data_IF_409451799476
#
_entry.id   IF_409451799476
#
_cell.length_a   1.000
_cell.length_b   1.000
_cell.length_c   1.000
_cell.angle_alpha   90.00
_cell.angle_beta   90.00
_cell.angle_gamma   90.00
#
_symmetry.space_group_name_H-M   'P 1'
#
loop_
_entity.id
_entity.type
_entity.pdbx_description
1 polymer ?
#
# COMPACT_ATOMS: atom_id res chain seq x y z
N UNK A 1 -13.18 65.20 38.22
CA UNK A 1 -13.41 65.70 36.89
C UNK A 1 -11.80 65.45 36.16
N UNK A 2 -11.86 65.73 35.01
CA UNK A 2 -10.95 65.34 34.37
C UNK A 2 -10.18 63.89 34.12
N UNK A 3 -9.96 62.98 32.86
CA UNK A 3 -10.02 63.61 31.29
C UNK A 3 -9.53 62.37 30.70
N UNK A 4 -10.40 61.89 30.07
CA UNK A 4 -9.77 60.48 28.63
C UNK A 4 -8.29 60.61 28.25
N UNK A 5 -7.64 59.53 27.71
CA UNK A 5 -7.27 59.23 26.59
C UNK A 5 -6.79 57.78 26.16
N UNK A 6 -6.88 57.31 25.23
CA UNK A 6 -6.39 56.44 24.44
C UNK A 6 -5.26 56.79 23.64
N UNK A 7 -3.71 56.25 23.31
CA UNK A 7 -2.48 56.65 22.74
C UNK A 7 -3.06 56.33 21.55
N UNK A 8 -3.74 57.34 20.45
CA UNK A 8 -3.14 56.82 19.25
C UNK A 8 -2.13 57.19 18.70
N UNK A 9 -2.05 56.20 17.49
CA UNK A 9 -0.89 55.98 16.36
C UNK A 9 -0.05 57.33 15.82
N UNK A 10 1.49 57.04 15.88
CA UNK A 10 2.33 57.87 15.32
C UNK A 10 2.44 57.18 14.05
N UNK A 11 2.13 57.64 13.13
CA UNK A 11 3.41 56.64 11.41
C UNK A 11 4.61 57.26 11.33
N UNK A 12 5.42 56.38 11.20
CA UNK A 12 6.49 56.64 10.47
C UNK A 12 6.48 55.73 9.17
N UNK A 13 6.71 55.65 8.21
CA UNK A 13 6.68 55.21 6.71
C UNK A 13 8.30 54.98 7.09
N UNK A 14 8.55 54.29 5.66
CA UNK A 14 9.80 53.75 4.93
C UNK A 14 10.99 52.64 6.04
N UNK A 15 10.93 51.33 5.62
CA UNK A 15 11.66 51.05 3.99
C UNK A 15 11.44 49.35 4.31
N UNK A 16 11.23 48.85 2.69
CA UNK A 16 11.00 47.49 2.88
C UNK A 16 12.45 46.81 2.53
N UNK A 17 12.79 45.77 3.18
CA UNK A 17 13.57 44.94 2.77
C UNK A 17 12.89 43.81 3.25
N UNK A 18 11.75 43.11 2.51
CA UNK A 18 11.57 41.86 2.17
C UNK A 18 13.36 41.09 1.83
N UNK A 19 13.87 40.42 2.51
CA UNK A 19 14.89 39.57 2.27
C UNK A 19 14.37 38.30 1.87
N UNK A 20 14.24 38.47 0.57
CA UNK A 20 14.10 37.03 -0.51
C UNK A 20 15.31 36.56 -0.13
N UNK A 21 14.91 35.04 0.44
CA UNK A 21 16.35 34.12 0.22
C UNK A 21 16.20 33.78 -1.30
N UNK A 22 16.77 34.41 -2.23
CA UNK A 22 17.22 34.21 -3.48
C UNK A 22 18.19 32.87 -2.98
N UNK A 23 17.72 31.82 -3.63
CA UNK A 23 18.46 30.25 -4.31
C UNK A 23 19.87 31.12 -5.22
N UNK A 24 21.20 31.44 -4.74
CA UNK A 24 21.90 31.59 -5.41
C UNK A 24 22.40 30.62 -6.35
N UNK A 25 21.31 30.32 -7.53
CA UNK A 25 21.64 29.61 -8.61
C UNK A 25 23.14 29.67 -9.49
N UNK A 26 24.10 29.55 -8.80
CA UNK A 26 25.28 29.20 -9.29
C UNK A 26 25.86 29.71 -10.48
N UNK A 27 24.92 29.14 -11.24
CA UNK A 27 25.31 29.56 -12.98
C UNK A 27 25.57 28.41 -13.51
N UNK A 28 26.05 27.27 -12.46
CA UNK A 28 27.09 26.48 -13.13
C UNK A 28 26.46 25.56 -14.38
N UNK A 29 26.80 25.90 -15.23
CA UNK A 29 26.52 24.62 -16.68
C UNK A 29 26.77 23.78 -16.66
N UNK A 30 26.24 22.43 -15.99
CA UNK A 30 26.36 21.54 -15.88
C UNK A 30 25.95 20.43 -17.05
N UNK A 31 27.14 20.43 -17.62
CA UNK A 31 27.32 19.11 -19.12
C UNK A 31 26.95 18.01 -18.71
N UNK A 32 25.57 17.56 -19.42
CA UNK A 32 25.55 16.50 -18.84
C UNK A 32 26.33 15.10 -19.92
N UNK A 33 26.68 14.46 -18.62
CA UNK A 33 27.73 12.98 -18.70
C UNK A 33 27.67 12.27 -19.29
N UNK A 34 25.76 11.99 -19.45
CA UNK A 34 25.69 10.68 -20.29
C UNK A 34 24.33 11.02 -20.73
N UNK A 35 24.13 10.62 -22.33
CA UNK A 35 22.60 10.62 -22.95
C UNK A 35 22.19 9.48 -22.89
N UNK A 36 20.39 9.72 -22.44
CA UNK A 36 19.89 8.70 -22.25
C UNK A 36 19.46 8.51 -23.01
N UNK A 37 18.65 7.31 -23.44
CA UNK A 37 17.70 6.68 -24.70
C UNK A 37 16.76 6.80 -23.84
N UNK A 38 15.71 7.07 -24.35
CA UNK A 38 14.44 6.83 -23.95
C UNK A 38 14.03 5.35 -24.59
N UNK A 39 13.93 4.60 -23.08
CA UNK A 39 13.38 2.71 -23.90
C UNK A 39 11.83 2.64 -23.17
N UNK A 40 11.20 1.81 -23.86
CA UNK A 40 9.57 1.30 -23.62
C UNK A 40 9.90 0.58 -22.28
N UNK A 41 9.19 0.65 -21.40
CA UNK A 41 8.85 0.11 -20.00
C UNK A 41 7.33 -0.74 -20.19
N UNK A 42 7.96 -2.18 -20.34
CA UNK A 42 6.78 -2.90 -19.55
C UNK A 42 6.54 -3.11 -18.27
N UNK A 43 5.40 -3.22 -17.98
CA UNK A 43 5.02 -3.20 -16.07
C UNK A 43 4.93 -4.84 -15.90
N UNK A 44 4.86 -5.62 -16.57
CA UNK A 44 5.28 -7.28 -16.76
C UNK A 44 3.36 -7.84 -15.82
N UNK A 45 2.78 -6.55 -16.10
CA UNK A 45 1.03 -7.09 -15.38
C UNK A 45 0.61 -7.12 -16.60
N UNK A 46 0.27 -7.30 -18.11
CA UNK A 46 -0.39 -6.92 -18.74
C UNK A 46 -1.24 -8.36 -19.29
N UNK A 47 -0.93 -9.27 -18.93
CA UNK A 47 -1.71 -10.76 -19.50
C UNK A 47 -2.35 -11.03 -17.50
N UNK A 48 -2.59 -9.93 -17.13
CA UNK A 48 -2.98 -10.01 -15.66
C UNK A 48 -4.49 -9.24 -15.46
N UNK A 49 -5.27 -9.76 -15.01
CA UNK A 49 -6.54 -8.78 -14.64
C UNK A 49 -6.75 -8.38 -13.47
N UNK A 50 -6.77 -7.29 -12.57
CA UNK A 50 -7.17 -6.30 -11.65
C UNK A 50 -8.24 -6.82 -10.82
N UNK A 51 -8.46 -7.89 -10.09
CA UNK A 51 -9.53 -8.00 -8.84
C UNK A 51 -9.78 -7.18 -7.50
N UNK A 52 -8.73 -6.71 -7.16
CA UNK A 52 -8.47 -5.74 -6.18
C UNK A 52 -7.40 -4.62 -6.70
N UNK A 53 -7.76 -3.58 -6.04
CA UNK A 53 -6.40 -2.39 -6.06
C UNK A 53 -7.11 -1.57 -5.09
N UNK A 54 -6.16 -1.13 -4.23
CA UNK A 54 -6.57 -0.53 -2.53
C UNK A 54 -4.97 0.22 -1.92
N UNK A 55 -5.06 1.12 -1.66
CA UNK A 55 -4.30 1.91 -0.62
C UNK A 55 -3.86 1.07 0.39
N UNK A 56 -2.54 1.02 0.60
CA UNK A 56 -2.14 -0.01 2.22
C UNK A 56 -1.07 0.45 2.45
N UNK A 57 -0.14 -0.21 3.20
CA UNK A 57 0.74 -0.06 3.95
C UNK A 57 1.26 -1.20 4.66
N UNK A 58 2.56 -1.45 4.36
CA UNK A 58 3.19 -3.19 4.14
C UNK A 58 3.94 -2.86 5.39
N UNK A 59 4.17 -3.84 6.43
CA UNK A 59 4.96 -3.96 7.32
C UNK A 59 5.36 -5.73 6.94
N UNK A 60 6.72 -5.50 7.13
CA UNK A 60 7.31 -7.37 7.43
C UNK A 60 7.69 -7.30 9.08
N UNK A 61 7.75 -9.01 9.62
CA UNK A 61 8.09 -9.03 10.95
C UNK A 61 9.46 -9.33 10.72
N UNK A 62 10.59 -8.42 11.53
CA UNK A 62 12.07 -9.13 11.59
C UNK A 62 11.88 -9.63 12.51
N UNK A 63 12.73 -10.97 12.76
CA UNK A 63 12.80 -12.02 13.15
C UNK A 63 13.67 -11.97 14.54
N UNK A 64 14.96 -10.94 14.51
CA UNK A 64 16.18 -10.91 14.79
C UNK A 64 15.45 -9.80 16.26
N UNK A 65 15.14 -8.56 15.94
CA UNK A 65 14.59 -7.69 16.08
C UNK A 65 12.86 -7.92 16.99
N UNK A 66 12.72 -8.85 17.26
CA UNK A 66 10.93 -8.76 16.98
C UNK A 66 10.32 -7.99 17.13
N UNK A 67 10.21 -7.36 16.28
CA UNK A 67 9.22 -6.29 15.82
C UNK A 67 9.23 -5.98 14.53
N UNK A 68 7.79 -5.15 14.01
CA UNK A 68 7.27 -4.98 12.83
C UNK A 68 8.32 -3.88 12.14
N UNK A 69 8.70 -3.88 10.91
CA UNK A 69 9.32 -2.46 10.33
C UNK A 69 7.95 -2.84 8.77
N UNK A 70 8.24 -1.28 9.15
CA UNK A 70 7.66 -0.75 7.62
C UNK A 70 8.63 -1.36 6.45
N UNK A 71 7.60 -1.87 5.39
CA UNK A 71 8.04 -2.33 4.20
C UNK A 71 7.92 -1.57 2.89
N UNK A 72 6.59 -0.86 2.76
CA UNK A 72 6.29 -0.10 1.90
C UNK A 72 4.70 0.72 1.99
N UNK A 73 4.50 1.61 1.44
CA UNK A 73 3.23 2.46 1.16
C UNK A 73 3.06 2.77 0.02
N UNK A 74 1.59 2.31 -0.75
CA UNK A 74 1.09 2.54 -1.76
C UNK A 74 0.02 1.54 -1.91
N UNK A 75 0.14 1.05 -3.21
CA UNK A 75 -1.45 0.55 -3.86
C UNK A 75 -0.54 -1.23 -3.92
N UNK A 76 -1.44 -2.16 -3.45
CA UNK A 76 -1.26 -3.49 -3.16
C UNK A 76 -2.82 -3.78 -4.58
N UNK A 77 -2.42 -4.78 -5.53
CA UNK A 77 -3.25 -5.14 -6.14
C UNK A 77 -2.95 -6.76 -5.78
N UNK A 78 -4.74 -7.36 -6.17
CA UNK A 78 -4.39 -9.29 -6.66
C UNK A 78 -4.80 -8.87 -8.20
N UNK A 79 -4.01 -9.77 -8.63
CA UNK A 79 -3.62 -9.66 -10.17
C UNK A 79 -4.42 -11.25 -10.63
N UNK A 80 -4.87 -11.52 -11.29
CA UNK A 80 -5.18 -13.04 -11.72
C UNK A 80 -5.00 -12.85 -13.60
N UNK A 81 -4.17 -14.09 -13.54
CA UNK A 81 -3.48 -14.43 -15.02
C UNK A 81 -4.39 -14.92 -16.20
N UNK A 82 -4.91 -14.42 -17.32
CA UNK A 82 -5.54 -14.88 -17.92
C UNK A 82 -5.59 -15.94 -18.14
N UNK A 83 -4.74 -16.65 -18.48
CA UNK A 83 -4.23 -17.94 -19.04
C UNK A 83 -4.31 -19.07 -17.87
N UNK A 84 -3.23 -18.97 -16.70
CA UNK A 84 -2.69 -19.93 -15.62
C UNK A 84 -4.38 -19.90 -14.57
N UNK A 85 -4.90 -18.85 -14.43
CA UNK A 85 -5.84 -18.49 -13.86
C UNK A 85 -4.95 -18.23 -12.02
N UNK A 86 -3.90 -18.11 -12.35
CA UNK A 86 -3.17 -18.21 -11.02
C UNK A 86 -3.48 -16.56 -10.25
N UNK A 87 -3.54 -16.64 -8.95
CA UNK A 87 -3.16 -15.35 -8.30
C UNK A 87 -2.19 -14.44 -7.78
N UNK A 88 -1.80 -12.95 -7.89
CA UNK A 88 -0.61 -12.89 -7.29
C UNK A 88 -0.67 -11.36 -6.41
N UNK A 89 -0.13 -11.16 -5.59
CA UNK A 89 -0.26 -9.87 -5.08
C UNK A 89 0.99 -8.72 -4.87
N UNK A 90 0.82 -8.29 -5.77
CA UNK A 90 1.98 -7.30 -6.04
C UNK A 90 1.83 -6.02 -5.34
N UNK A 91 2.20 -5.08 -5.00
CA UNK A 91 2.34 -3.90 -4.35
C UNK A 91 3.12 -3.10 -4.62
N UNK A 92 2.86 -1.67 -4.70
CA UNK A 92 4.37 -0.93 -5.23
C UNK A 92 3.97 0.30 -4.31
N UNK A 93 5.50 0.91 -4.20
CA UNK A 93 5.62 1.85 -3.05
C UNK A 93 4.74 3.51 -4.18
N UNK A 94 4.34 4.28 -3.43
CA UNK A 94 3.99 5.87 -3.98
C UNK A 94 5.24 6.47 -4.48
N UNK A 95 4.90 6.98 -5.23
CA UNK A 95 6.44 7.72 -5.82
C UNK A 95 7.61 6.98 -6.80
N UNK A 96 8.23 6.12 -5.84
CA UNK A 96 9.34 4.91 -6.27
C UNK A 96 8.99 4.07 -7.66
N UNK A 97 7.31 3.68 -7.28
CA UNK A 97 6.97 2.74 -7.81
C UNK A 97 7.69 1.15 -8.21
N UNK A 98 8.61 1.50 -6.99
CA UNK A 98 9.36 0.40 -6.09
C UNK A 98 8.35 -1.36 -5.84
N UNK A 99 8.40 -2.58 -5.99
CA UNK A 99 7.69 -3.21 -5.74
C UNK A 99 8.45 -3.53 -4.35
N UNK A 100 7.26 -3.41 -3.01
CA UNK A 100 7.49 -4.00 -2.13
C UNK A 100 6.74 -5.76 -1.59
N UNK A 101 6.34 -6.07 -2.33
CA UNK A 101 5.61 -7.47 -1.98
C UNK A 101 4.75 -8.13 -3.94
N UNK A 102 5.78 -9.09 -4.06
CA UNK A 102 5.81 -9.86 -5.28
C UNK A 102 5.53 -11.63 -4.79
N UNK A 103 4.03 -11.88 -3.99
CA UNK A 103 4.06 -12.93 -4.37
C UNK A 103 2.67 -13.75 -4.64
N UNK A 104 3.00 -15.22 -5.05
CA UNK A 104 1.56 -16.16 -5.13
C UNK A 104 0.50 -15.84 -4.20
N UNK A 105 -0.54 -15.53 -4.50
CA UNK A 105 -1.34 -15.72 -3.36
C UNK A 105 -2.49 -16.94 -3.14
N UNK A 106 -1.34 -18.37 -2.14
CA UNK A 106 -2.15 -18.94 -2.31
C UNK A 106 -3.81 -19.21 -1.50
N UNK A 107 -3.73 -18.33 -1.22
CA UNK A 107 -5.01 -18.01 -0.04
C UNK A 107 -6.64 -18.71 -0.73
N UNK A 108 -6.61 -18.27 -1.94
CA UNK A 108 -8.10 -17.73 -3.04
C UNK A 108 -8.00 -18.94 -4.01
N UNK A 109 -7.85 -19.90 -4.01
CA UNK A 109 -7.80 -21.40 -4.79
C UNK A 109 -7.62 -22.58 -4.76
N UNK A 110 -6.69 -23.27 -4.07
CA UNK A 110 -6.17 -24.38 -3.94
C UNK A 110 -6.58 -25.04 -2.56
N UNK A 111 -6.61 -23.95 -1.20
CA UNK A 111 -6.52 -24.57 0.04
C UNK A 111 -7.55 -25.00 0.16
N UNK A 112 -9.04 -24.56 -0.05
CA UNK A 112 -10.43 -24.44 0.03
C UNK A 112 -11.05 -25.58 -0.23
N UNK A 113 -10.61 -26.35 -1.17
CA UNK A 113 -11.33 -27.79 -1.34
C UNK A 113 -10.37 -29.09 -1.44
N UNK A 114 -9.15 -28.52 -0.87
CA UNK A 114 -8.42 -30.55 -0.34
C UNK A 114 -8.23 -30.11 0.75
N UNK A 115 -8.85 -29.22 1.81
CA UNK A 115 -8.39 -29.34 3.13
C UNK A 115 -9.77 -29.54 4.01
N UNK A 116 -10.68 -29.80 4.01
CA UNK A 116 -12.07 -30.28 4.30
C UNK A 116 -12.35 -31.26 4.88
N UNK A 117 -10.90 -32.37 5.69
CA UNK A 117 -11.21 -33.31 6.48
C UNK A 117 -10.52 -32.48 7.70
N UNK A 118 -10.30 -31.56 8.32
CA UNK A 118 -9.60 -30.88 9.35
C UNK A 118 -10.60 -30.23 10.11
N UNK A 119 -10.93 -30.72 10.95
CA UNK A 119 -12.18 -30.01 12.03
C UNK A 119 -12.31 -28.89 12.18
N UNK A 120 -13.64 -29.04 12.50
CA UNK A 120 -14.76 -27.73 12.56
C UNK A 120 -14.08 -26.73 13.32
N UNK A 121 -13.02 -26.80 13.84
CA UNK A 121 -12.36 -25.54 14.70
C UNK A 121 -11.92 -24.61 13.61
N UNK A 122 -11.15 -25.04 12.58
CA UNK A 122 -10.55 -24.14 11.74
C UNK A 122 -11.74 -23.25 10.87
N UNK A 123 -12.73 -23.88 10.56
CA UNK A 123 -13.96 -22.92 9.77
C UNK A 123 -14.41 -22.04 10.93
N UNK A 124 -14.52 -22.03 12.09
CA UNK A 124 -15.03 -21.68 12.89
C UNK A 124 -13.85 -20.04 13.40
N UNK A 125 -12.49 -20.83 13.24
CA UNK A 125 -11.59 -19.64 12.94
C UNK A 125 -11.91 -18.54 12.19
N UNK A 126 -11.87 -19.18 10.86
CA UNK A 126 -11.86 -18.54 9.53
C UNK A 126 -13.37 -17.37 9.47
N UNK A 127 -14.41 -18.30 9.77
CA UNK A 127 -15.92 -17.21 10.36
C UNK A 127 -15.42 -15.85 11.64
N UNK A 128 -14.38 -16.61 12.24
CA UNK A 128 -13.95 -16.09 14.10
C UNK A 128 -13.54 -14.91 13.47
N UNK A 129 -12.59 -14.86 12.65
CA UNK A 129 -11.39 -13.78 11.70
C UNK A 129 -12.04 -12.99 10.86
N UNK A 130 -13.19 -13.48 9.94
CA UNK A 130 -13.71 -13.09 9.30
C UNK A 130 -14.88 -11.85 10.05
N UNK A 131 -15.08 -12.30 10.96
CA UNK A 131 -16.43 -12.00 12.19
C UNK A 131 -15.84 -10.52 13.08
N UNK A 132 -14.69 -10.80 13.75
CA UNK A 132 -13.82 -9.76 14.10
C UNK A 132 -13.01 -8.74 13.16
N UNK A 133 -12.74 -8.87 12.04
CA UNK A 133 -12.67 -8.14 10.56
C UNK A 133 -13.75 -7.25 10.20
N UNK A 134 -15.06 -7.93 10.50
CA UNK A 134 -16.24 -7.28 10.05
C UNK A 134 -17.01 -6.44 11.21
N UNK A 135 -16.56 -6.65 12.55
CA UNK A 135 -16.81 -6.36 13.38
C UNK A 135 -16.03 -4.04 13.56
N UNK A 136 -15.38 -3.89 12.68
CA UNK A 136 -15.48 -2.90 12.16
C UNK A 136 -13.95 -1.84 12.85
N UNK A 137 -12.58 -3.13 13.23
CA UNK A 137 -11.49 -2.12 14.04
C UNK A 137 -10.58 -2.35 13.85
N UNK A 138 -9.93 -3.55 12.63
CA UNK A 138 -9.07 -4.24 12.24
C UNK A 138 -8.92 -4.09 10.88
N UNK A 139 -8.40 -2.88 9.98
CA UNK A 139 -7.47 -3.13 8.97
C UNK A 139 -6.48 -3.68 8.42
N UNK A 140 -6.09 -4.89 9.14
CA UNK A 140 -4.67 -5.53 9.08
C UNK A 140 -4.98 -6.74 9.10
N UNK A 141 -4.23 -7.34 8.12
CA UNK A 141 -4.25 -8.85 7.98
C UNK A 141 -2.69 -9.58 7.57
N UNK A 142 -2.60 -10.18 8.32
CA UNK A 142 -1.24 -11.41 8.15
C UNK A 142 -1.11 -12.53 7.02
N UNK A 143 0.17 -12.72 7.00
CA UNK A 143 0.25 -13.93 6.34
C UNK A 143 1.78 -14.11 6.08
N UNK A 144 2.02 -15.50 5.97
CA UNK A 144 3.62 -15.50 5.02
C UNK A 144 3.64 -15.89 3.66
N UNK A 145 3.99 -15.27 2.98
CA UNK A 145 4.79 -15.50 2.15
C UNK A 145 6.30 -15.42 1.29
N UNK A 146 6.49 -16.83 0.26
CA UNK A 146 7.73 -16.71 -0.49
C UNK A 146 7.88 -15.81 -1.53
N UNK A 147 8.48 -14.25 -1.47
CA UNK A 147 8.22 -13.39 -1.35
C UNK A 147 9.60 -12.87 -2.79
N UNK A 148 8.69 -12.26 -3.97
CA UNK A 148 10.07 -12.21 -5.11
C UNK A 148 10.44 -10.70 -4.69
N UNK A 149 9.99 -9.34 -4.24
CA UNK A 149 9.82 -7.87 -4.20
C UNK A 149 11.57 -7.44 -3.85
N UNK A 150 12.18 -8.78 -3.63
CA UNK A 150 13.62 -8.25 -4.02
C UNK A 150 14.79 -8.92 -4.72
N UNK A 151 14.18 -9.40 -5.60
CA UNK A 151 14.43 -10.13 -6.79
C UNK A 151 15.11 -11.62 -6.45
N UNK A 152 14.67 -11.78 -5.09
CA UNK A 152 15.23 -12.87 -4.21
C UNK A 152 14.16 -13.80 -3.85
N UNK A 153 13.72 -15.10 -4.02
CA UNK A 153 12.55 -15.38 -3.01
C UNK A 153 12.75 -15.51 -1.32
N UNK A 154 11.91 -15.10 -0.85
CA UNK A 154 12.51 -14.79 0.58
C UNK A 154 10.83 -15.31 1.10
N UNK A 155 10.94 -15.85 1.89
CA UNK A 155 9.71 -16.65 3.15
C UNK A 155 10.00 -15.32 4.10
N UNK A 156 8.58 -14.15 4.14
CA UNK A 156 8.66 -13.26 5.07
C UNK A 156 7.08 -13.40 5.46
N UNK A 157 7.02 -12.71 7.00
CA UNK A 157 5.71 -12.63 7.37
C UNK A 157 5.29 -11.17 7.61
N UNK A 158 4.51 -10.70 6.44
CA UNK A 158 3.31 -9.74 6.57
C UNK A 158 2.18 -8.87 7.31
N UNK A 159 2.41 -7.70 7.40
CA UNK A 159 1.10 -7.32 7.96
C UNK A 159 0.56 -6.18 7.01
N UNK A 160 -0.07 -6.46 6.40
CA UNK A 160 -0.76 -5.37 5.64
C UNK A 160 -2.22 -4.71 5.52
N UNK A 161 -1.88 -3.34 5.95
CA UNK A 161 -3.07 -2.12 6.72
C UNK A 161 -3.69 -1.57 5.55
N UNK A 162 -4.64 -1.94 5.33
CA UNK A 162 -5.76 -0.94 4.30
C UNK A 162 -5.89 0.31 4.84
N UNK A 163 -5.68 1.30 4.01
CA UNK A 163 -6.59 2.49 4.14
C UNK A 163 -8.26 2.84 4.21
N UNK A 164 -8.84 2.25 3.86
CA UNK A 164 -10.15 1.90 3.48
C UNK A 164 -10.88 0.42 4.20
N UNK A 165 -11.28 0.46 5.76
CA UNK A 165 -12.20 -0.97 5.92
C UNK A 165 -13.10 -1.16 4.37
N UNK A 166 -14.07 -0.19 4.95
CA UNK A 166 -15.10 -0.31 3.74
C UNK A 166 -14.98 -0.36 2.13
N UNK A 167 -14.52 0.48 1.80
CA UNK A 167 -13.59 -0.38 0.43
C UNK A 167 -13.31 -2.18 0.10
N UNK A 168 -12.43 -2.45 1.22
CA UNK A 168 -12.24 -3.62 1.31
C UNK A 168 -13.56 -4.62 1.26
N UNK A 169 -14.14 -4.36 2.07
CA UNK A 169 -15.63 -5.36 2.45
C UNK A 169 -16.13 -5.07 1.66
N UNK A 170 -16.73 -4.28 0.55
CA UNK A 170 -17.65 -3.67 -0.38
C UNK A 170 -17.02 -4.44 -1.31
N UNK A 171 -16.05 -4.50 -1.90
CA UNK A 171 -14.90 -5.52 -2.70
C UNK A 171 -15.08 -6.93 -2.65
N UNK A 172 -15.12 -7.76 -1.20
CA UNK A 172 -14.94 -8.93 -0.63
C UNK A 172 -16.36 -9.10 -0.99
N UNK A 173 -17.36 -8.41 -0.15
CA UNK A 173 -19.06 -9.31 -0.41
C UNK A 173 -19.22 -9.06 -2.12
N UNK A 174 -18.56 -8.39 -2.91
CA UNK A 174 -19.07 -8.39 -4.43
C UNK A 174 -18.18 -9.04 -4.86
N UNK A 175 -17.32 -9.66 -4.83
CA UNK A 175 -16.41 -10.83 -4.87
C UNK A 175 -16.99 -12.57 -4.67
N UNK A 176 -17.45 -12.68 -3.34
CA UNK A 176 -18.00 -13.76 -2.76
C UNK A 176 -19.58 -13.76 -3.59
N UNK A 177 -19.93 -12.94 -3.59
CA UNK A 177 -21.16 -12.49 -4.36
C UNK A 177 -21.78 -13.21 -5.67
N UNK A 178 -20.48 -12.77 -6.47
CA UNK A 178 -20.53 -12.92 -7.25
C UNK A 178 -19.82 -14.51 -7.78
N UNK A 179 -18.90 -15.22 -6.98
CA UNK A 179 -18.37 -16.54 -7.05
C UNK A 179 -19.85 -17.04 -7.00
N UNK A 180 -20.83 -17.02 -5.82
CA UNK A 180 -21.91 -17.42 -5.37
C UNK A 180 -23.38 -17.89 -6.57
N UNK A 181 -22.77 -16.42 -8.03
CA UNK A 181 -23.64 -16.56 -8.52
C UNK A 181 -23.58 -17.71 -10.14
N UNK A 182 -22.07 -17.52 -9.84
CA UNK A 182 -21.36 -18.56 -11.11
C UNK A 182 -21.18 -20.02 -11.03
N UNK A 183 -21.89 -20.37 -9.78
CA UNK A 183 -22.39 -22.36 -9.93
C UNK A 183 -23.45 -22.37 -9.82
#
# INVERSE_FOLDING_TARGET
MASSEEPKHIKREEEATVVAGEDEDTGAQVEPIVKLQEVSVTTGEEDEAALLDLKAKLYRFDKEGNQWKERGVGTVKLLKHKDTQKVRLVMRQSKTLKICANHLDFSLSHVWLDFMDVSFDMLQCFLQYQYKNMLGTINLVFGTAADFSDGELKEELFAIRFASVEKLQKRWFSWISGLALAV
#
